data_IF_566087482658
#
_entry.id   IF_566087482658
#
_cell.length_a   1.000
_cell.length_b   1.000
_cell.length_c   1.000
_cell.angle_alpha   90.00
_cell.angle_beta   90.00
_cell.angle_gamma   90.00
#
_symmetry.space_group_name_H-M   'P 1'
#
loop_
_entity.id
_entity.type
_entity.pdbx_description
1 polymer ?
#
# COMPACT_ATOMS: atom_id res chain seq x y z
N UNK A 1 13.07 48.02 60.57
CA UNK A 1 12.61 46.90 61.13
C UNK A 1 10.65 47.12 60.97
N UNK A 2 10.23 46.08 60.23
CA UNK A 2 8.85 46.11 59.94
C UNK A 2 7.91 46.02 58.84
N UNK A 3 8.43 46.32 57.71
CA UNK A 3 7.71 46.72 56.89
C UNK A 3 8.01 45.52 55.08
N UNK A 4 8.87 44.80 55.04
CA UNK A 4 9.42 44.16 53.95
C UNK A 4 8.52 42.61 54.17
N UNK A 5 8.11 42.44 55.20
CA UNK A 5 7.89 41.08 55.44
C UNK A 5 6.52 40.81 54.97
N UNK A 6 5.49 42.04 54.41
CA UNK A 6 3.75 41.15 53.99
C UNK A 6 3.64 41.36 52.47
N UNK A 7 4.28 41.45 51.78
CA UNK A 7 4.54 41.72 50.25
C UNK A 7 5.24 40.47 49.85
N UNK A 8 6.02 39.89 50.06
CA UNK A 8 6.43 38.23 49.80
C UNK A 8 5.31 37.29 50.04
N UNK A 9 4.43 37.22 50.58
CA UNK A 9 3.46 36.04 50.85
C UNK A 9 2.30 36.13 49.59
N UNK A 10 1.98 37.75 49.61
CA UNK A 10 0.76 38.16 48.54
C UNK A 10 1.27 37.57 47.36
N UNK A 11 2.34 37.56 46.81
CA UNK A 11 2.80 37.30 45.52
C UNK A 11 3.15 36.08 44.66
N UNK A 12 3.60 35.28 46.00
CA UNK A 12 3.54 33.78 46.05
C UNK A 12 2.50 33.25 45.71
N UNK A 13 1.09 33.56 46.29
CA UNK A 13 0.14 33.48 46.33
C UNK A 13 -0.91 33.40 44.94
N UNK A 14 -0.66 34.55 44.49
CA UNK A 14 -0.86 34.83 42.88
C UNK A 14 -0.42 34.19 41.83
N UNK A 15 1.15 33.79 42.09
CA UNK A 15 1.53 32.99 40.65
C UNK A 15 1.16 31.68 41.24
N UNK A 16 0.67 30.86 42.05
CA UNK A 16 0.19 29.60 42.18
C UNK A 16 -1.06 29.50 41.95
N UNK A 17 -1.70 30.37 41.96
CA UNK A 17 -3.09 30.39 41.56
C UNK A 17 -3.42 30.67 40.08
N UNK A 18 -2.27 30.96 39.36
CA UNK A 18 -2.68 31.18 37.84
C UNK A 18 -2.61 30.21 37.22
N UNK A 19 -1.32 29.17 38.08
CA UNK A 19 -1.23 28.04 37.25
C UNK A 19 -1.82 26.89 37.33
N UNK A 20 -2.57 26.84 38.20
CA UNK A 20 -4.02 25.76 37.89
C UNK A 20 -4.99 26.44 37.35
N UNK A 21 -5.08 27.10 36.85
CA UNK A 21 -6.11 27.71 35.93
C UNK A 21 -5.97 26.96 34.40
N UNK A 22 -4.48 26.81 34.15
CA UNK A 22 -4.28 27.10 32.94
C UNK A 22 -4.33 25.69 32.34
N UNK A 23 -4.19 24.58 33.22
CA UNK A 23 -4.06 22.78 33.15
C UNK A 23 -5.65 22.40 33.11
N UNK A 24 -6.18 22.97 33.08
CA UNK A 24 -7.77 22.06 33.38
C UNK A 24 -8.74 22.28 31.94
N UNK A 25 -8.32 23.23 31.39
CA UNK A 25 -9.36 23.45 29.67
C UNK A 25 -9.15 22.81 28.21
N UNK A 26 -8.60 21.68 28.33
CA UNK A 26 -8.17 20.98 27.05
C UNK A 26 -8.49 19.41 27.18
N UNK A 27 -9.27 18.97 27.61
CA UNK A 27 -9.95 17.48 27.68
C UNK A 27 -11.38 17.99 27.57
N UNK A 28 -11.94 18.46 26.98
CA UNK A 28 -13.11 18.55 26.60
C UNK A 28 -13.48 17.31 25.87
N UNK A 29 -13.43 16.26 26.25
CA UNK A 29 -13.90 15.10 25.79
C UNK A 29 -15.06 14.73 25.26
N UNK A 30 -15.47 14.94 23.82
CA UNK A 30 -16.53 15.12 23.19
C UNK A 30 -17.52 13.85 23.31
N UNK A 31 -18.74 14.29 23.88
CA UNK A 31 -19.75 13.43 24.51
C UNK A 31 -20.05 13.03 23.57
N UNK A 32 -19.47 11.40 22.81
CA UNK A 32 -19.89 10.60 22.28
C UNK A 32 -21.42 9.97 22.04
N UNK A 33 -21.71 10.06 23.35
CA UNK A 33 -23.11 9.18 24.01
C UNK A 33 -23.95 9.62 22.78
N UNK A 34 -24.05 10.64 21.71
CA UNK A 34 -25.46 10.58 21.48
C UNK A 34 -24.73 10.62 19.73
N UNK A 35 -23.36 9.98 19.43
CA UNK A 35 -23.07 9.29 18.45
C UNK A 35 -23.29 7.51 18.19
N UNK A 36 -23.75 7.00 19.68
CA UNK A 36 -23.93 5.62 19.73
C UNK A 36 -25.69 5.47 18.97
N UNK A 37 -26.65 6.25 19.64
CA UNK A 37 -28.04 6.58 19.47
C UNK A 37 -28.13 7.07 17.70
N UNK A 38 -27.26 7.94 16.96
CA UNK A 38 -27.22 7.71 15.97
C UNK A 38 -26.88 6.10 15.01
N UNK A 39 -25.76 5.50 15.83
CA UNK A 39 -25.75 4.09 14.94
C UNK A 39 -26.68 3.15 15.22
N UNK A 40 -27.16 3.24 16.14
CA UNK A 40 -28.78 2.16 16.85
C UNK A 40 -29.66 2.63 15.84
N UNK A 41 -30.22 4.16 15.63
CA UNK A 41 -31.24 3.96 14.41
C UNK A 41 -30.68 4.36 13.12
N UNK A 42 -29.84 4.07 13.22
CA UNK A 42 -29.31 3.89 11.28
C UNK A 42 -28.60 2.64 11.10
N UNK A 43 -28.98 1.97 10.41
CA UNK A 43 -28.91 0.45 10.16
C UNK A 43 -27.91 0.70 9.39
N UNK A 44 -26.40 0.42 9.36
CA UNK A 44 -25.57 0.62 8.12
C UNK A 44 -26.06 -0.49 7.06
N UNK A 45 -26.78 0.24 6.46
CA UNK A 45 -26.87 -1.14 4.89
C UNK A 45 -25.71 -0.98 4.15
N UNK A 46 -24.75 -1.87 4.34
CA UNK A 46 -23.81 -2.09 3.03
C UNK A 46 -24.16 -2.26 1.98
N UNK A 47 -24.08 -1.24 1.16
CA UNK A 47 -24.73 -1.83 -0.20
C UNK A 47 -23.42 -2.35 -1.15
N UNK A 48 -23.76 -3.36 -1.21
CA UNK A 48 -22.45 -3.67 -2.43
C UNK A 48 -22.29 -2.94 -3.38
N UNK A 49 -21.54 -2.64 -3.65
CA UNK A 49 -20.94 -1.81 -4.85
C UNK A 49 -21.77 -2.77 -6.29
N UNK A 50 -22.40 -2.11 -6.57
CA UNK A 50 -22.04 -3.08 -8.27
C UNK A 50 -21.00 -3.29 -8.68
N UNK A 51 -20.86 -4.62 -9.04
CA UNK A 51 -19.58 -5.27 -9.52
C UNK A 51 -19.66 -4.97 -11.00
N UNK A 52 -19.04 -4.20 -11.27
CA UNK A 52 -19.43 -3.13 -12.92
C UNK A 52 -18.35 -4.11 -13.98
N UNK A 53 -19.12 -5.16 -14.45
CA UNK A 53 -18.51 -5.90 -15.35
C UNK A 53 -16.98 -6.05 -15.64
N UNK A 54 -16.43 -5.67 -14.39
CA UNK A 54 -15.10 -5.85 -14.31
C UNK A 54 -14.59 -7.36 -14.63
N UNK A 55 -13.80 -7.69 -15.36
CA UNK A 55 -13.20 -9.03 -16.16
C UNK A 55 -11.71 -8.89 -15.24
N UNK A 56 -11.69 -9.67 -14.19
CA UNK A 56 -10.36 -9.44 -13.37
C UNK A 56 -8.95 -9.90 -14.03
N UNK A 57 -8.18 -9.13 -14.06
CA UNK A 57 -6.78 -8.63 -14.39
C UNK A 57 -5.86 -10.39 -14.13
N UNK A 58 -5.48 -11.12 -15.23
CA UNK A 58 -4.54 -11.70 -15.30
C UNK A 58 -2.92 -11.79 -16.14
N UNK A 59 -2.42 -12.85 -15.72
CA UNK A 59 -1.08 -12.42 -17.02
C UNK A 59 -0.52 -14.10 -17.34
N UNK A 60 -0.89 -14.35 -18.32
CA UNK A 60 -0.92 -16.31 -19.20
C UNK A 60 0.66 -16.28 -19.56
N UNK A 61 1.05 -17.22 -19.22
CA UNK A 61 0.93 -17.67 -18.12
C UNK A 61 1.24 -17.34 -17.06
N UNK A 62 0.65 -17.91 -15.88
CA UNK A 62 0.90 -17.68 -14.37
C UNK A 62 2.09 -17.61 -13.47
N UNK A 63 2.21 -18.94 -14.08
CA UNK A 63 3.69 -18.97 -14.23
C UNK A 63 4.73 -19.34 -15.04
N UNK A 64 6.23 -19.09 -15.23
CA UNK A 64 7.22 -20.01 -16.15
C UNK A 64 8.19 -20.63 -15.40
N UNK A 65 8.76 -21.30 -15.69
CA UNK A 65 10.27 -21.76 -15.58
C UNK A 65 11.27 -21.94 -16.99
N UNK A 66 12.16 -21.13 -16.75
CA UNK A 66 13.11 -20.54 -17.53
C UNK A 66 14.82 -21.07 -17.12
N UNK A 67 14.86 -22.00 -17.65
CA UNK A 67 16.51 -23.17 -17.11
C UNK A 67 17.74 -22.38 -17.76
N UNK A 68 17.92 -21.60 -18.49
CA UNK A 68 19.10 -20.87 -19.61
C UNK A 68 19.00 -19.02 -19.04
N UNK A 69 20.47 -18.97 -19.53
CA UNK A 69 20.20 -17.06 -19.77
C UNK A 69 19.93 -16.74 -20.91
N UNK A 70 19.65 -15.48 -21.30
CA UNK A 70 19.12 -15.32 -22.29
C UNK A 70 17.51 -16.12 -23.11
N UNK A 71 17.22 -17.14 -22.36
CA UNK A 71 16.10 -17.49 -22.68
C UNK A 71 14.72 -16.39 -22.79
N UNK A 72 13.86 -16.76 -23.86
CA UNK A 72 12.81 -16.10 -23.71
C UNK A 72 11.78 -16.53 -23.16
N UNK A 73 10.54 -15.74 -22.68
CA UNK A 73 9.24 -15.76 -22.87
C UNK A 73 8.00 -15.10 -23.14
N UNK A 74 7.20 -15.51 -23.55
CA UNK A 74 5.87 -14.64 -23.97
C UNK A 74 4.80 -14.59 -22.55
N UNK A 75 4.69 -13.37 -22.34
CA UNK A 75 3.31 -12.88 -21.49
C UNK A 75 2.45 -12.50 -22.10
N UNK A 76 1.10 -12.35 -22.16
CA UNK A 76 -0.19 -11.81 -22.43
C UNK A 76 -0.95 -11.45 -21.40
N UNK A 77 -1.54 -10.09 -21.32
CA UNK A 77 -2.55 -9.78 -20.25
C UNK A 77 -3.92 -10.14 -20.92
N UNK A 78 -4.12 -10.54 -19.44
CA UNK A 78 -6.15 -10.86 -20.17
C UNK A 78 -7.20 -10.34 -18.77
N UNK A 79 -8.19 -9.78 -19.06
CA UNK A 79 -9.27 -9.38 -18.51
C UNK A 79 -8.58 -7.80 -18.27
N UNK A 80 -8.92 -7.26 -17.01
CA UNK A 80 -8.75 -5.91 -16.73
C UNK A 80 -8.86 -4.34 -17.57
N UNK A 81 -8.73 -3.29 -17.76
CA UNK A 81 -9.06 -2.64 -18.64
C UNK A 81 -7.84 -1.74 -19.40
N UNK A 82 -7.49 -1.52 -20.59
CA UNK A 82 -6.24 -1.30 -21.10
C UNK A 82 -6.50 0.67 -21.32
N UNK A 83 -5.11 0.84 -21.17
CA UNK A 83 -3.85 0.17 -21.87
C UNK A 83 -2.79 -0.57 -20.60
N UNK A 84 -2.44 -1.11 -20.71
CA UNK A 84 -1.69 -2.35 -19.58
C UNK A 84 -0.32 -1.86 -19.89
N UNK A 85 0.47 -1.59 -18.39
CA UNK A 85 1.68 -1.36 -18.07
C UNK A 85 2.50 -2.83 -17.70
N UNK A 86 3.30 -2.78 -17.70
CA UNK A 86 4.60 -4.04 -17.58
C UNK A 86 5.89 -3.38 -16.46
N UNK A 87 5.90 -4.47 -15.53
CA UNK A 87 7.13 -4.15 -14.82
C UNK A 87 7.97 -5.21 -14.66
N UNK A 88 9.07 -5.51 -14.02
CA UNK A 88 9.59 -6.46 -13.38
C UNK A 88 10.33 -6.22 -11.91
N UNK A 89 10.19 -7.01 -11.43
CA UNK A 89 10.74 -6.54 -9.89
C UNK A 89 12.38 -6.31 -9.45
N UNK A 90 13.24 -7.33 -10.05
CA UNK A 90 14.38 -7.19 -10.47
C UNK A 90 15.46 -7.48 -11.61
N UNK A 91 15.14 -6.55 -12.11
CA UNK A 91 16.06 -6.10 -13.47
C UNK A 91 17.23 -6.50 -13.64
N UNK A 92 17.48 -6.82 -12.79
CA UNK A 92 19.40 -7.76 -12.82
C UNK A 92 19.14 -9.53 -13.04
N UNK A 93 17.67 -10.04 -12.57
CA UNK A 93 17.58 -11.57 -13.09
C UNK A 93 16.50 -11.13 -14.13
N UNK A 94 15.98 -10.34 -14.94
CA UNK A 94 15.51 -10.41 -16.41
C UNK A 94 15.02 -9.11 -16.58
N UNK A 95 14.63 -9.14 -17.90
CA UNK A 95 14.12 -7.86 -18.47
C UNK A 95 12.99 -8.22 -19.62
N UNK A 96 11.98 -7.27 -19.33
CA UNK A 96 10.86 -7.07 -20.96
C UNK A 96 12.08 -6.37 -22.21
N UNK A 97 12.00 -6.93 -22.86
CA UNK A 97 12.58 -6.42 -24.03
C UNK A 97 11.83 -6.36 -25.50
N UNK A 98 10.73 -6.82 -25.65
CA UNK A 98 9.78 -6.13 -26.26
C UNK A 98 8.23 -5.88 -25.40
N UNK A 99 7.76 -4.96 -25.96
CA UNK A 99 6.23 -4.53 -25.24
C UNK A 99 5.18 -4.14 -26.44
N UNK A 100 4.19 -5.20 -26.62
CA UNK A 100 3.39 -4.25 -27.41
C UNK A 100 1.56 -3.74 -26.30
N UNK A 101 1.63 -3.70 -25.58
CA UNK A 101 0.92 -3.33 -24.62
C UNK A 101 0.39 -4.76 -24.13
N UNK A 102 -1.04 -5.62 -24.54
CA UNK A 102 -1.34 -6.54 -24.39
C UNK A 102 -0.22 -7.92 -24.44
N UNK A 103 0.40 -7.82 -24.62
CA UNK A 103 1.78 -8.64 -25.13
C UNK A 103 3.06 -8.03 -24.75
N UNK A 104 4.11 -8.84 -23.77
CA UNK A 104 5.55 -8.48 -23.70
C UNK A 104 6.48 -9.92 -24.20
N UNK A 105 7.62 -9.62 -24.54
CA UNK A 105 8.58 -10.58 -24.08
C UNK A 105 9.28 -10.74 -23.09
N UNK A 106 9.12 -11.32 -22.40
CA UNK A 106 10.73 -11.26 -20.86
C UNK A 106 11.61 -12.27 -21.20
N UNK A 107 12.99 -11.67 -20.96
CA UNK A 107 14.05 -12.39 -21.00
C UNK A 107 15.01 -12.80 -19.79
N UNK A 108 15.22 -14.12 -19.79
CA UNK A 108 16.07 -14.36 -18.00
C UNK A 108 17.19 -13.36 -18.37
N UNK A 109 17.94 -13.06 -17.44
CA UNK A 109 19.45 -12.55 -17.67
C UNK A 109 20.43 -13.15 -16.86
N UNK A 110 20.12 -13.61 -15.69
CA UNK A 110 20.39 -14.94 -14.81
C UNK A 110 19.52 -15.43 -14.15
N UNK A 111 20.01 -16.74 -13.35
CA UNK A 111 19.40 -17.32 -11.99
C UNK A 111 19.35 -16.45 -11.40
N UNK A 112 18.30 -16.97 -10.11
CA UNK A 112 17.16 -16.17 -8.90
C UNK A 112 16.09 -15.93 -10.18
N UNK A 113 15.03 -16.34 -8.80
CA UNK A 113 13.11 -16.32 -9.29
C UNK A 113 13.19 -15.10 -9.47
N UNK A 114 12.39 -14.59 -10.30
CA UNK A 114 11.86 -12.94 -10.22
C UNK A 114 10.23 -12.53 -11.15
N UNK A 115 9.83 -12.01 -10.43
CA UNK A 115 7.82 -11.38 -10.80
C UNK A 115 8.03 -10.22 -11.48
N UNK A 116 7.26 -11.07 -12.58
CA UNK A 116 6.68 -9.58 -13.80
C UNK A 116 5.36 -9.24 -12.99
N UNK A 117 5.34 -8.06 -13.11
CA UNK A 117 4.12 -7.35 -12.65
C UNK A 117 3.23 -6.84 -14.10
N UNK A 118 1.92 -7.18 -13.90
CA UNK A 118 0.98 -6.41 -15.04
C UNK A 118 0.07 -5.27 -14.23
N UNK A 119 0.11 -4.07 -14.47
CA UNK A 119 -0.87 -2.89 -14.16
C UNK A 119 -1.55 -2.53 -15.24
N UNK A 120 -3.00 -2.85 -14.95
CA UNK A 120 -3.87 -1.80 -15.74
C UNK A 120 -4.33 -0.78 -15.35
N UNK A 121 -4.89 0.00 -16.24
CA UNK A 121 -5.10 1.62 -16.35
C UNK A 121 -6.08 1.99 -15.16
N UNK A 122 -6.80 1.00 -14.10
CA UNK A 122 -7.71 1.74 -13.41
C UNK A 122 -6.71 1.16 -11.72
N UNK A 123 -5.35 0.84 -12.26
CA UNK A 123 -4.14 0.74 -10.96
C UNK A 123 -4.19 -0.87 -10.66
N UNK A 124 -5.19 -1.73 -11.26
CA UNK A 124 -5.17 -3.22 -10.92
C UNK A 124 -3.68 -4.19 -11.03
N UNK A 125 -3.44 -5.17 -10.15
CA UNK A 125 -2.24 -5.48 -10.60
C UNK A 125 -2.54 -6.74 -10.80
N UNK A 126 -1.68 -7.80 -11.47
CA UNK A 126 -1.11 -9.06 -11.79
C UNK A 126 -0.07 -9.30 -11.68
N UNK A 127 0.13 -10.86 -10.87
CA UNK A 127 1.45 -11.39 -10.88
C UNK A 127 1.62 -12.12 -11.58
N UNK A 128 3.02 -12.81 -12.46
CA UNK A 128 3.99 -14.05 -13.06
C UNK A 128 4.86 -14.44 -12.40
N UNK A 129 5.20 -15.25 -11.61
CA UNK A 129 6.03 -15.84 -11.16
C UNK A 129 7.62 -16.48 -12.31
N UNK A 130 8.49 -16.28 -12.30
CA UNK A 130 9.48 -16.66 -13.74
C UNK A 130 10.69 -17.57 -12.42
N UNK A 131 10.38 -18.51 -12.51
CA UNK A 131 11.41 -19.27 -11.94
C UNK A 131 12.61 -19.83 -12.89
N UNK A 132 13.60 -19.19 -12.37
CA UNK A 132 15.27 -19.23 -12.72
C UNK A 132 15.87 -20.32 -12.07
N UNK A 133 16.32 -21.39 -12.09
CA UNK A 133 17.02 -22.22 -11.24
C UNK A 133 18.46 -22.22 -12.72
N UNK A 134 19.70 -22.26 -11.47
CA UNK A 134 20.58 -22.48 -11.94
C UNK A 134 20.60 -23.42 -13.26
N UNK A 135 21.55 -23.17 -14.42
CA UNK A 135 21.83 -23.65 -15.54
C UNK A 135 22.00 -25.29 -15.33
N UNK A 136 21.17 -26.31 -15.62
CA UNK A 136 21.87 -27.83 -15.46
C UNK A 136 22.90 -28.13 -16.39
N UNK A 137 24.22 -28.46 -15.79
CA UNK A 137 25.20 -28.79 -16.69
C UNK A 137 25.25 -30.27 -16.44
N UNK A 138 25.20 -30.70 -17.95
CA UNK A 138 25.05 -31.92 -18.25
C UNK A 138 26.90 -32.37 -17.82
N UNK A 139 27.32 -33.31 -17.20
CA UNK A 139 28.43 -33.63 -17.11
C UNK A 139 28.72 -35.24 -17.85
#
# INVERSE_FOLDING_TARGET
>A
MRLLWNRACAAVVVLALLSVLVLGACERSLDTSELQGYFDENEYESLSRPDLDRVSLTVSPSGKTMTYDGQQAKLSAGGGIAPYSWDVHDVSLGSIIEDSGAVVIYRRETLGDNVVILTDSTGDQSFCVIAQPAEETTE
#
